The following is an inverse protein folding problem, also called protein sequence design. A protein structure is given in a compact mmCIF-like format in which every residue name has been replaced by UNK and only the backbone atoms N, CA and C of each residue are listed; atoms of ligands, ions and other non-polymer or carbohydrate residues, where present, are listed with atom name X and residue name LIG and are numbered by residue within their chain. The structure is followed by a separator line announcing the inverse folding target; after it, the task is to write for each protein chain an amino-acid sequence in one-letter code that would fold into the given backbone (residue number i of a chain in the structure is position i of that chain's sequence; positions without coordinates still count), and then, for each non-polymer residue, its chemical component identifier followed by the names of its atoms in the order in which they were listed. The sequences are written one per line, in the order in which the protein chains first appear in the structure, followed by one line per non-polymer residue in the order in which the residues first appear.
data_IF_606736326083
#
_entry.id   IF_606736326083
#
_cell.length_a   1.000
_cell.length_b   1.000
_cell.length_c   1.000
_cell.angle_alpha   90.00
_cell.angle_beta   90.00
_cell.angle_gamma   90.00
#
_symmetry.space_group_name_H-M   'P 1'
#
loop_
_entity.id
_entity.type
_entity.pdbx_description
1 polymer ?
#
# COMPACT_ATOMS: atom_id res chain seq x y z
N UNK A 1 -18.75 10.99 24.40
CA UNK A 1 -18.62 11.88 23.66
C UNK A 1 -17.35 11.78 23.24
N UNK A 2 -16.69 11.15 21.82
CA UNK A 2 -15.45 10.74 21.84
C UNK A 2 -15.60 11.51 20.67
N UNK A 3 -15.52 12.52 19.79
CA UNK A 3 -15.40 12.68 18.65
C UNK A 3 -14.56 12.36 18.14
N UNK A 4 -13.92 11.17 17.04
CA UNK A 4 -12.69 10.83 16.42
C UNK A 4 -12.54 11.46 15.52
N UNK A 5 -11.84 12.70 15.24
CA UNK A 5 -11.83 13.14 14.25
C UNK A 5 -10.42 12.54 13.31
N UNK A 6 -10.86 11.77 12.23
CA UNK A 6 -10.00 11.03 11.41
C UNK A 6 -9.26 12.41 10.91
N UNK A 7 -8.02 12.90 11.62
CA UNK A 7 -7.27 13.63 10.71
C UNK A 7 -6.64 13.06 9.34
N UNK A 8 -7.05 13.99 7.98
CA UNK A 8 -6.71 13.48 6.76
C UNK A 8 -4.92 13.99 6.92
N UNK A 9 -3.85 12.97 7.03
CA UNK A 9 -2.71 12.98 6.92
C UNK A 9 -2.21 13.34 5.30
N UNK A 10 -1.91 14.66 4.95
CA UNK A 10 -1.70 14.64 3.57
C UNK A 10 -0.21 14.52 3.35
N UNK A 11 0.10 13.76 2.33
CA UNK A 11 1.56 13.43 2.49
C UNK A 11 2.42 13.27 0.85
N UNK A 12 2.89 14.33 0.88
CA UNK A 12 3.55 14.77 -0.57
C UNK A 12 4.73 13.35 -1.11
N UNK A 13 4.21 12.78 -2.12
CA UNK A 13 4.67 11.71 -2.83
C UNK A 13 4.74 12.31 -4.17
N UNK A 14 5.59 11.21 -4.67
CA UNK A 14 5.93 11.23 -6.33
C UNK A 14 5.06 9.77 -6.41
N UNK A 15 4.23 9.51 -7.20
CA UNK A 15 3.51 7.95 -7.25
C UNK A 15 3.18 7.95 -8.95
N UNK A 16 3.94 6.83 -9.41
CA UNK A 16 3.38 6.51 -10.93
C UNK A 16 1.83 5.75 -10.38
N UNK A 17 1.11 6.60 -11.09
CA UNK A 17 0.00 6.12 -11.63
C UNK A 17 -0.34 5.66 -12.81
N UNK A 18 -0.35 4.29 -13.02
CA UNK A 18 -0.49 3.54 -14.10
C UNK A 18 -1.73 3.23 -14.69
N UNK A 19 -2.39 3.53 -15.22
CA UNK A 19 -3.90 3.69 -15.66
C UNK A 19 -4.12 2.12 -16.21
N UNK A 20 -3.79 1.45 -16.53
CA UNK A 20 -3.49 0.22 -16.74
C UNK A 20 -3.39 -1.14 -15.56
N UNK A 21 -2.57 -0.32 -14.14
CA UNK A 21 -2.62 -1.11 -13.04
C UNK A 21 -4.46 -0.96 -12.00
N UNK A 22 -4.86 -2.11 -11.62
CA UNK A 22 -5.30 -2.15 -10.17
C UNK A 22 -5.19 -2.04 -9.02
N UNK A 23 -3.60 -2.49 -9.28
CA UNK A 23 -2.89 -2.59 -7.77
C UNK A 23 -1.42 -1.66 -7.64
N UNK A 24 -1.40 -0.67 -6.61
CA UNK A 24 -0.03 0.13 -7.18
C UNK A 24 0.23 -0.42 -5.63
N UNK A 25 2.01 -1.08 -5.92
CA UNK A 25 2.38 -1.39 -4.80
C UNK A 25 3.22 0.01 -4.19
N UNK A 26 3.45 -0.24 -3.01
CA UNK A 26 4.31 0.23 -2.00
C UNK A 26 5.16 -0.58 -1.34
N UNK A 27 6.60 0.83 -0.87
CA UNK A 27 7.43 0.02 -0.59
C UNK A 27 7.45 0.40 1.38
N UNK A 28 7.54 -0.81 1.75
CA UNK A 28 6.99 -1.17 2.90
C UNK A 28 8.11 0.22 4.33
N UNK A 29 8.82 0.85 3.43
CA UNK A 29 9.58 1.58 3.60
C UNK A 29 8.78 3.31 4.17
N UNK A 30 8.39 3.72 2.61
CA UNK A 30 6.67 4.01 2.50
C UNK A 30 6.22 4.49 3.68
N UNK A 31 5.31 3.03 3.86
CA UNK A 31 4.51 3.07 4.81
C UNK A 31 4.48 3.40 5.97
N UNK A 32 5.97 2.78 6.84
CA UNK A 32 6.51 2.92 7.76
C UNK A 32 6.71 4.92 8.22
N UNK A 33 7.28 5.53 7.10
CA UNK A 33 7.93 6.49 6.69
C UNK A 33 6.65 7.48 7.17
N UNK A 34 5.63 7.21 6.67
CA UNK A 34 4.30 7.96 7.00
C UNK A 34 3.27 7.09 7.27
N UNK A 35 3.70 6.58 8.49
CA UNK A 35 3.08 5.87 9.56
C UNK A 35 1.58 5.38 8.68
N UNK A 36 1.43 4.64 7.44
CA UNK A 36 0.08 4.67 6.58
C UNK A 36 -0.31 3.15 7.60
N UNK A 37 -1.58 3.48 7.84
CA UNK A 37 -2.12 2.52 8.37
C UNK A 37 -2.49 1.03 7.13
N UNK A 38 -2.15 -0.01 7.50
CA UNK A 38 -2.19 -1.37 6.92
C UNK A 38 -3.09 -2.32 7.63
N UNK A 39 -3.81 -3.28 6.80
CA UNK A 39 -4.27 -4.55 7.30
C UNK A 39 -3.55 -5.57 6.96
N UNK A 40 -3.32 -6.54 7.92
CA UNK A 40 -2.93 -7.65 6.94
C UNK A 40 -3.39 -9.17 7.39
N UNK A 41 -3.65 -9.68 6.33
CA UNK A 41 -4.04 -10.84 6.25
C UNK A 41 -3.03 -12.24 6.14
N UNK A 42 -3.35 -12.41 7.72
CA UNK A 42 -2.65 -13.83 7.94
C UNK A 42 -2.64 -14.87 6.98
N UNK A 43 -3.60 -15.01 6.67
CA UNK A 43 -4.11 -16.15 5.61
C UNK A 43 -4.24 -15.83 4.16
N UNK A 44 -3.82 -14.96 3.56
CA UNK A 44 -2.90 -14.57 2.06
C UNK A 44 -1.71 -14.17 2.10
N UNK A 45 -0.99 -14.71 0.52
CA UNK A 45 -0.31 -14.47 0.35
C UNK A 45 -0.45 -13.59 -1.28
N UNK A 46 0.64 -13.08 -1.35
CA UNK A 46 0.67 -12.25 -2.25
C UNK A 46 1.58 -12.57 -3.42
N UNK A 47 1.65 -13.31 -4.62
CA UNK A 47 3.13 -13.80 -5.57
C UNK A 47 3.51 -12.96 -6.56
N UNK A 48 4.67 -11.97 -6.27
CA UNK A 48 4.97 -11.49 -7.57
C UNK A 48 5.99 -12.30 -8.20
N UNK A 49 6.14 -11.91 -9.53
CA UNK A 49 6.90 -12.21 -10.80
C UNK A 49 8.15 -11.11 -10.94
N UNK A 50 9.14 -11.74 -10.69
CA UNK A 50 10.39 -10.85 -10.21
C UNK A 50 11.31 -10.28 -11.51
N UNK A 51 10.93 -11.17 -12.72
CA UNK A 51 11.62 -11.35 -13.69
C UNK A 51 12.52 -13.28 -14.02
N UNK A 52 12.43 -13.36 -14.48
CA UNK A 52 13.37 -14.64 -15.34
C UNK A 52 12.83 -15.79 -15.02
N UNK A 53 11.13 -15.92 -14.63
CA UNK A 53 10.49 -16.77 -14.14
C UNK A 53 10.59 -17.39 -12.56
N UNK A 54 11.07 -16.35 -12.15
CA UNK A 54 11.11 -16.05 -10.50
C UNK A 54 10.17 -15.30 -10.00
N UNK A 55 9.67 -15.93 -8.63
CA UNK A 55 8.70 -15.45 -8.18
C UNK A 55 9.26 -15.28 -6.27
N UNK A 56 8.65 -14.20 -6.05
CA UNK A 56 8.64 -13.52 -4.50
C UNK A 56 7.20 -13.81 -4.13
N UNK A 57 7.30 -14.56 -2.59
CA UNK A 57 5.76 -14.30 -2.08
C UNK A 57 6.06 -13.39 -0.66
N UNK A 58 4.53 -13.38 -0.60
CA UNK A 58 5.03 -12.29 0.70
C UNK A 58 3.15 -12.55 1.33
N UNK A 59 3.24 -12.08 3.06
CA UNK A 59 2.39 -12.34 3.52
C UNK A 59 1.05 -10.82 2.89
N UNK A 60 0.28 -10.87 2.23
CA UNK A 60 -0.51 -10.02 2.13
C UNK A 60 -0.92 -8.58 3.17
N UNK A 61 -0.40 -7.42 2.74
CA UNK A 61 -0.63 -6.33 3.71
C UNK A 61 -0.89 -5.04 2.73
N UNK A 62 -1.79 -4.49 3.18
CA UNK A 62 -3.25 -3.85 2.15
C UNK A 62 -3.21 -2.40 3.30
N UNK A 63 -2.48 -1.27 2.63
CA UNK A 63 -3.04 0.10 2.75
C UNK A 63 -3.56 0.48 1.33
N UNK A 64 -5.08 1.49 2.10
CA UNK A 64 -5.62 2.30 1.57
C UNK A 64 -5.62 3.57 1.42
N UNK A 65 -5.41 4.15 0.25
CA UNK A 65 -5.12 5.43 0.12
C UNK A 65 -5.77 6.07 -0.98
N UNK A 66 -6.49 7.63 -0.91
CA UNK A 66 -7.16 8.05 -1.93
C UNK A 66 -6.23 8.81 -2.43
N UNK A 67 -6.34 8.98 -3.42
CA UNK A 67 -5.38 9.99 -4.63
C UNK A 67 -6.14 11.16 -5.22
N UNK A 68 -5.78 12.76 -5.08
CA UNK A 68 -7.03 13.42 -5.54
C UNK A 68 -5.56 14.17 -6.18
N UNK A 69 -5.68 14.34 -7.59
CA UNK A 69 -5.56 14.79 -9.08
C UNK A 69 -6.31 15.82 -9.02
#
# INVERSE_FOLDING_TARGET
NGNIEQREKKIGAKVLLDCGATTVYVSRMFVKKHELKTHVYTDRTIKVKLGDNNFGEAVLELATITVRL
#
